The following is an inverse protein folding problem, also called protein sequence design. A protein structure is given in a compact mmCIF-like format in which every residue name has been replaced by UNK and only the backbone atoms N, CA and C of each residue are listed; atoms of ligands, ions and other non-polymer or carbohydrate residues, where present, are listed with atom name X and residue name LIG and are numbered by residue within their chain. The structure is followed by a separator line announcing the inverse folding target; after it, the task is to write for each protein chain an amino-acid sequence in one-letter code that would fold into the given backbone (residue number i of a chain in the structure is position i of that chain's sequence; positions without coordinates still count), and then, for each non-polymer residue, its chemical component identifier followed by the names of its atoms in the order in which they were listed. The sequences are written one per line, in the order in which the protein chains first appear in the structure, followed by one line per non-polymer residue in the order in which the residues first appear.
data_IF_133845723415
#
_entry.id   IF_133845723415
#
_cell.length_a   1.000
_cell.length_b   1.000
_cell.length_c   1.000
_cell.angle_alpha   90.00
_cell.angle_beta   90.00
_cell.angle_gamma   90.00
#
_symmetry.space_group_name_H-M   'P 1'
#
loop_
_entity.id
_entity.type
_entity.pdbx_description
1 polymer ?
#
# COMPACT_ATOMS: atom_id res chain seq x y z
N UNK A 1 40.08 -7.68 -5.77
CA UNK A 1 38.64 -7.10 -5.29
C UNK A 1 37.47 -8.75 -5.87
N UNK A 2 36.82 -8.39 -4.77
CA UNK A 2 35.27 -9.57 -4.59
C UNK A 2 34.36 -9.17 -5.53
N UNK A 3 33.70 -10.16 -5.74
CA UNK A 3 31.95 -9.75 -6.40
C UNK A 3 30.78 -9.52 -4.90
N UNK A 4 30.52 -8.72 -5.00
CA UNK A 4 29.71 -8.53 -4.01
C UNK A 4 28.10 -10.07 -3.91
N UNK A 5 27.65 -10.24 -4.95
CA UNK A 5 27.03 -11.28 -5.05
C UNK A 5 27.39 -12.71 -5.03
N UNK A 6 28.47 -13.49 -5.79
CA UNK A 6 29.44 -14.63 -5.29
C UNK A 6 30.64 -14.78 -4.68
N UNK A 7 31.16 -13.07 -4.29
CA UNK A 7 32.65 -13.51 -3.24
C UNK A 7 33.24 -13.80 -4.33
N UNK A 8 33.47 -14.18 -5.67
CA UNK A 8 34.57 -14.72 -6.90
C UNK A 8 35.43 -13.46 -6.86
N UNK A 9 36.96 -13.69 -6.60
CA UNK A 9 37.55 -13.09 -7.35
C UNK A 9 37.61 -12.18 -8.33
N UNK A 10 37.78 -11.24 -8.71
CA UNK A 10 37.22 -10.79 -10.14
C UNK A 10 38.59 -9.41 -10.31
N UNK A 11 38.91 -9.71 -11.26
CA UNK A 11 39.92 -8.68 -12.26
C UNK A 11 39.31 -7.43 -12.29
N UNK A 12 39.99 -6.12 -12.12
CA UNK A 12 39.46 -4.72 -12.46
C UNK A 12 39.05 -4.30 -13.36
N UNK A 13 39.74 -5.22 -14.52
CA UNK A 13 39.68 -4.82 -16.03
C UNK A 13 37.95 -5.44 -16.54
N UNK A 14 37.45 -6.65 -15.35
CA UNK A 14 36.46 -7.37 -16.11
C UNK A 14 34.99 -6.83 -14.74
N UNK A 15 35.64 -6.31 -13.57
CA UNK A 15 34.31 -5.68 -12.90
C UNK A 15 33.40 -4.76 -13.33
N UNK A 16 32.18 -5.13 -13.48
CA UNK A 16 31.13 -4.14 -13.44
C UNK A 16 30.40 -3.46 -12.48
N UNK A 17 30.48 -2.46 -12.49
CA UNK A 17 30.11 -1.60 -11.07
C UNK A 17 28.71 -1.35 -11.01
N UNK A 18 27.82 -1.42 -10.10
CA UNK A 18 26.65 -1.09 -9.54
C UNK A 18 26.85 0.25 -9.22
N UNK A 19 27.93 0.33 -8.29
CA UNK A 19 27.84 2.07 -7.34
C UNK A 19 29.56 1.87 -7.88
N UNK A 20 30.13 3.40 -7.01
CA UNK A 20 31.56 3.46 -6.84
C UNK A 20 32.30 2.28 -6.34
N UNK A 21 31.47 1.84 -4.96
CA UNK A 21 32.06 0.89 -4.18
C UNK A 21 32.01 -0.37 -4.54
N UNK A 22 30.57 -0.68 -5.28
CA UNK A 22 30.18 -2.13 -5.51
C UNK A 22 30.17 -2.71 -6.27
N UNK A 23 31.55 -3.89 -7.03
CA UNK A 23 31.72 -4.49 -8.71
C UNK A 23 31.03 -6.06 -8.09
N UNK A 24 30.27 -6.20 -9.33
CA UNK A 24 29.63 -7.19 -9.83
C UNK A 24 30.50 -8.28 -11.13
N UNK A 25 30.47 -9.41 -10.55
CA UNK A 25 31.28 -10.31 -11.62
C UNK A 25 30.34 -10.54 -13.21
N UNK A 26 30.97 -10.39 -14.31
CA UNK A 26 30.55 -10.71 -15.35
C UNK A 26 29.12 -11.82 -15.28
N UNK A 27 29.25 -12.88 -14.98
CA UNK A 27 28.15 -14.04 -14.50
C UNK A 27 26.95 -13.49 -13.96
N UNK A 28 27.23 -12.55 -13.01
CA UNK A 28 26.04 -12.06 -11.87
C UNK A 28 25.53 -11.64 -12.11
N UNK A 29 26.15 -10.33 -13.16
CA UNK A 29 25.43 -9.24 -14.38
C UNK A 29 24.79 -9.76 -14.87
N UNK A 30 24.97 -10.60 -15.46
CA UNK A 30 24.11 -11.22 -16.55
C UNK A 30 23.13 -11.74 -16.04
N UNK A 31 23.16 -12.82 -15.20
CA UNK A 31 22.03 -13.08 -14.13
C UNK A 31 21.06 -12.21 -13.63
N UNK A 32 21.52 -10.60 -13.20
CA UNK A 32 20.81 -9.89 -12.89
C UNK A 32 19.77 -9.08 -14.20
N UNK A 33 20.45 -8.90 -14.84
CA UNK A 33 20.41 -8.50 -16.06
C UNK A 33 19.19 -9.14 -16.77
N UNK A 34 19.33 -10.21 -16.90
CA UNK A 34 18.55 -11.38 -17.32
C UNK A 34 17.55 -11.83 -16.38
N UNK A 35 17.03 -11.21 -15.12
CA UNK A 35 16.01 -10.95 -14.03
C UNK A 35 15.13 -9.10 -14.34
N UNK A 36 16.09 -8.33 -14.81
CA UNK A 36 15.12 -7.37 -15.15
C UNK A 36 14.65 -7.59 -16.34
N UNK A 37 14.99 -7.93 -17.65
CA UNK A 37 14.22 -8.61 -18.34
C UNK A 37 12.81 -9.50 -18.48
N UNK A 38 12.71 -10.17 -16.83
CA UNK A 38 11.69 -10.82 -16.95
C UNK A 38 11.26 -10.30 -15.79
N UNK A 39 11.07 -8.84 -14.95
CA UNK A 39 10.62 -8.36 -14.47
C UNK A 39 9.29 -7.79 -15.44
N UNK A 40 8.22 -8.30 -15.56
CA UNK A 40 6.69 -7.73 -16.23
C UNK A 40 7.44 -6.16 -15.11
N UNK A 41 7.21 -5.29 -16.14
CA UNK A 41 6.86 -4.17 -15.29
C UNK A 41 5.35 -4.67 -14.99
N UNK A 42 4.77 -5.36 -13.46
CA UNK A 42 3.51 -5.00 -13.33
C UNK A 42 3.20 -3.90 -13.03
N UNK A 43 1.97 -3.55 -14.11
CA UNK A 43 1.65 -2.37 -14.53
C UNK A 43 0.61 -2.57 -13.34
N UNK A 44 0.50 -2.17 -12.07
CA UNK A 44 -0.46 -1.76 -11.22
C UNK A 44 -1.55 -1.16 -11.79
N UNK A 45 -2.22 -1.71 -12.93
CA UNK A 45 -3.50 -1.28 -13.40
C UNK A 45 -4.38 -1.60 -12.04
N UNK A 46 -5.22 -0.35 -11.65
CA UNK A 46 -5.69 -0.48 -10.44
C UNK A 46 -6.95 -1.45 -10.49
N UNK A 47 -6.93 -2.08 -11.40
CA UNK A 47 -7.96 -3.39 -11.99
C UNK A 47 -8.05 -4.56 -10.69
N UNK A 48 -6.97 -4.74 -9.90
CA UNK A 48 -6.75 -5.77 -9.20
C UNK A 48 -7.01 -5.38 -7.61
N UNK A 49 -7.94 -4.60 -7.28
CA UNK A 49 -8.40 -4.49 -5.56
C UNK A 49 -8.75 -5.55 -4.98
N UNK A 50 -8.15 -6.03 -4.00
CA UNK A 50 -8.95 -6.67 -2.81
C UNK A 50 -10.13 -6.34 -2.54
N UNK A 51 -11.32 -7.77 -3.19
CA UNK A 51 -12.81 -7.12 -2.99
C UNK A 51 -12.97 -6.65 -1.65
N UNK A 52 -12.20 -7.28 -0.76
CA UNK A 52 -12.46 -7.07 1.11
C UNK A 52 -12.41 -5.65 1.31
N UNK A 53 -11.19 -5.16 0.69
CA UNK A 53 -10.67 -4.17 1.30
C UNK A 53 -11.19 -3.21 0.34
N UNK A 54 -12.00 -2.93 -0.48
CA UNK A 54 -12.68 -2.31 -1.83
C UNK A 54 -13.86 -2.08 -0.67
N UNK A 55 -14.27 -3.22 -0.68
CA UNK A 55 -15.68 -3.19 -0.01
C UNK A 55 -15.95 -2.32 1.31
N UNK A 56 -15.00 -2.35 2.24
CA UNK A 56 -14.50 -1.66 3.52
C UNK A 56 -14.66 -0.06 3.18
N UNK A 57 -13.96 0.21 2.13
CA UNK A 57 -13.62 1.73 1.58
C UNK A 57 -14.88 1.88 1.38
N UNK A 58 -15.88 1.24 0.78
CA UNK A 58 -17.36 1.78 0.02
C UNK A 58 -18.05 1.85 1.57
N UNK A 59 -18.42 0.45 2.37
CA UNK A 59 -18.44 0.86 3.69
C UNK A 59 -18.39 2.31 4.09
N UNK A 60 -17.00 2.65 4.69
CA UNK A 60 -16.74 3.96 5.10
C UNK A 60 -17.10 5.23 4.53
N UNK A 61 -16.90 5.15 3.32
CA UNK A 61 -17.86 6.47 2.42
C UNK A 61 -19.20 6.47 3.32
N UNK A 62 -20.15 5.35 2.58
CA UNK A 62 -21.45 5.05 3.40
C UNK A 62 -21.74 5.54 4.78
N UNK A 63 -20.93 5.29 5.62
CA UNK A 63 -20.75 5.65 6.93
C UNK A 63 -20.60 7.33 7.15
N UNK A 64 -19.90 7.93 6.19
CA UNK A 64 -19.91 9.20 6.23
C UNK A 64 -20.78 9.96 6.16
N UNK A 65 -21.54 9.33 4.77
CA UNK A 65 -22.87 10.16 4.45
C UNK A 65 -23.75 10.26 5.28
N UNK A 66 -24.30 8.86 5.73
CA UNK A 66 -25.18 8.32 6.95
C UNK A 66 -24.87 9.05 7.81
N UNK A 67 -23.98 9.05 8.62
CA UNK A 67 -23.06 9.75 9.97
C UNK A 67 -23.46 11.34 9.92
N UNK A 68 -22.92 11.81 8.76
CA UNK A 68 -23.90 13.34 8.48
C UNK A 68 -24.50 13.65 8.42
N UNK A 69 -25.75 13.13 7.34
CA UNK A 69 -27.06 12.98 7.52
C UNK A 69 -27.53 13.00 9.09
N UNK A 70 -27.48 11.38 9.68
CA UNK A 70 -28.36 11.84 11.07
C UNK A 70 -27.47 12.35 11.76
N UNK A 71 -26.85 13.26 11.95
CA UNK A 71 -26.38 14.38 12.89
C UNK A 71 -26.73 15.81 12.39
N UNK A 72 -26.80 15.86 11.19
CA UNK A 72 -27.45 17.53 10.82
C UNK A 72 -29.53 17.16 11.16
N UNK A 73 -29.56 15.73 10.89
CA UNK A 73 -31.35 15.46 11.41
C UNK A 73 -31.12 15.44 12.66
N UNK A 74 -30.62 15.26 13.52
CA UNK A 74 -30.61 15.19 15.09
C UNK A 74 -30.66 16.32 15.67
N UNK A 75 -29.65 17.28 15.09
CA UNK A 75 -29.74 18.93 15.58
C UNK A 75 -31.07 19.79 14.39
N UNK A 76 -31.26 18.98 14.00
CA UNK A 76 -32.35 19.97 13.22
C UNK A 76 -33.77 19.26 13.99
N UNK A 77 -34.21 18.35 14.78
CA UNK A 77 -34.84 17.63 15.80
C UNK A 77 -35.02 18.31 17.00
N UNK A 78 -33.72 19.06 17.26
CA UNK A 78 -33.43 19.81 18.66
C UNK A 78 -34.21 21.39 18.24
N UNK A 79 -35.11 21.55 19.61
CA UNK A 79 -35.55 22.81 19.91
C UNK A 79 -34.21 23.91 20.01
N UNK A 80 -33.54 23.68 21.18
CA UNK A 80 -32.34 24.10 20.68
C UNK A 80 -30.86 24.11 20.04
N UNK A 81 -30.90 24.77 19.02
CA UNK A 81 -29.96 24.27 18.30
C UNK A 81 -28.10 24.92 18.70
N UNK A 82 -27.13 23.79 19.00
CA UNK A 82 -26.09 24.30 19.27
C UNK A 82 -24.69 24.05 18.20
N UNK A 83 -24.41 24.98 17.80
CA UNK A 83 -23.76 24.99 16.69
C UNK A 83 -22.24 23.67 17.27
N UNK A 84 -22.06 23.89 18.67
CA UNK A 84 -20.92 23.15 18.70
C UNK A 84 -21.05 21.41 19.03
N UNK A 85 -22.60 21.33 19.22
CA UNK A 85 -22.82 19.96 19.09
C UNK A 85 -22.96 19.16 17.77
N UNK A 86 -23.37 20.45 17.07
CA UNK A 86 -23.39 19.83 15.41
C UNK A 86 -21.93 19.58 14.87
N UNK A 87 -20.85 20.41 15.52
CA UNK A 87 -19.71 19.91 15.32
C UNK A 87 -19.07 18.94 15.71
N UNK A 88 -19.06 18.87 16.83
CA UNK A 88 -18.53 17.83 17.56
C UNK A 88 -19.17 16.22 17.22
N UNK A 89 -20.74 16.55 16.78
CA UNK A 89 -21.14 15.27 15.79
C UNK A 89 -20.82 14.92 14.51
N UNK A 90 -20.19 15.44 13.88
CA UNK A 90 -19.77 15.40 12.52
C UNK A 90 -18.55 14.89 12.45
N UNK A 91 -17.41 15.73 13.48
CA UNK A 91 -16.35 14.89 13.59
C UNK A 91 -16.36 13.73 14.13
N UNK A 92 -17.15 13.39 14.72
CA UNK A 92 -16.97 11.75 15.35
C UNK A 92 -17.87 10.89 13.98
N UNK A 93 -18.86 11.44 13.57
CA UNK A 93 -18.72 10.44 12.35
C UNK A 93 -17.66 10.33 11.10
N UNK A 94 -17.31 11.79 11.11
CA UNK A 94 -16.06 11.71 10.23
C UNK A 94 -14.59 10.43 10.64
N UNK A 95 -14.26 10.90 12.12
CA UNK A 95 -13.20 9.83 12.16
C UNK A 95 -13.63 8.79 12.56
N UNK A 96 -14.63 8.04 12.63
CA UNK A 96 -15.48 6.52 12.63
C UNK A 96 -15.28 6.01 11.15
N UNK A 97 -15.65 6.61 10.12
CA UNK A 97 -15.53 6.43 8.92
C UNK A 97 -13.68 6.24 8.59
N UNK A 98 -12.76 7.35 9.12
CA UNK A 98 -11.82 7.32 8.54
C UNK A 98 -11.28 6.07 8.90
N UNK A 99 -11.34 5.93 10.30
CA UNK A 99 -11.23 4.37 10.86
C UNK A 99 -11.19 3.19 9.90
N UNK A 100 -12.91 3.23 9.55
CA UNK A 100 -13.17 2.10 8.75
C UNK A 100 -12.09 1.95 7.45
N UNK A 101 -12.30 3.08 7.41
CA UNK A 101 -11.59 3.28 5.56
C UNK A 101 -10.53 3.19 5.68
N UNK A 102 -9.43 3.72 6.39
CA UNK A 102 -8.09 3.31 6.96
C UNK A 102 -7.44 1.26 7.28
N UNK A 103 -8.34 0.76 7.39
CA UNK A 103 -8.62 -0.55 7.71
C UNK A 103 -8.65 -1.01 6.78
N UNK A 104 -9.82 -0.70 5.19
CA UNK A 104 -9.55 -1.26 4.14
C UNK A 104 -8.52 -0.78 3.67
N UNK A 105 -7.47 -0.01 3.75
CA UNK A 105 -6.47 0.07 3.04
C UNK A 105 -5.29 -0.83 3.72
N UNK A 106 -5.60 -0.99 4.61
CA UNK A 106 -4.38 -1.88 5.33
C UNK A 106 -4.43 -3.17 4.90
N UNK A 107 -6.13 -3.56 4.95
CA UNK A 107 -6.42 -4.87 4.50
C UNK A 107 -5.69 -4.66 3.00
N UNK A 108 -5.91 -3.92 2.20
CA UNK A 108 -5.50 -4.02 0.65
C UNK A 108 -3.95 -4.49 0.63
N UNK A 109 -3.55 -3.18 1.09
CA UNK A 109 -1.79 -3.63 1.69
C UNK A 109 -1.61 -4.92 1.94
N UNK A 110 -1.75 -5.52 3.19
CA UNK A 110 -1.76 -6.56 3.38
C UNK A 110 -1.82 -7.96 2.53
N UNK A 111 -3.14 -7.71 1.90
CA UNK A 111 -3.15 -8.79 0.90
C UNK A 111 -2.13 -8.58 -0.79
N UNK A 112 -1.72 -7.20 -0.93
CA UNK A 112 -0.47 -7.40 -1.95
C UNK A 112 0.53 -7.92 -1.26
N UNK A 113 0.72 -7.77 0.17
CA UNK A 113 2.27 -7.97 0.89
C UNK A 113 2.46 -9.69 0.85
N UNK A 114 1.52 -9.99 1.24
CA UNK A 114 0.89 -11.50 0.90
C UNK A 114 1.07 -12.54 -0.51
N UNK A 115 0.79 -11.83 -1.76
CA UNK A 115 1.29 -11.77 -3.12
C UNK A 115 2.61 -11.63 -3.69
N UNK A 116 3.23 -10.90 -3.04
CA UNK A 116 4.25 -10.27 -3.21
C UNK A 116 5.69 -11.18 -2.09
N UNK A 117 5.32 -11.88 -1.00
CA UNK A 117 5.96 -12.89 -0.17
C UNK A 117 5.76 -14.19 -0.90
N UNK A 118 6.50 -14.72 -1.64
CA UNK A 118 6.37 -15.91 -2.03
C UNK A 118 6.24 -17.30 -0.83
N UNK A 119 5.17 -17.82 -0.20
CA UNK A 119 5.37 -18.29 0.58
C UNK A 119 5.40 -20.26 -0.31
N UNK A 120 7.01 -19.93 -0.37
CA UNK A 120 7.19 -21.68 -0.56
C UNK A 120 7.11 -22.23 0.61
N UNK A 121 6.07 -22.98 1.28
CA UNK A 121 5.82 -23.93 1.78
C UNK A 121 6.00 -25.15 1.01
N UNK A 122 7.14 -25.84 1.02
CA UNK A 122 7.19 -27.46 0.55
C UNK A 122 6.14 -28.21 1.52
#
# INVERSE_FOLDING_TARGET
MKCLLCAKEISEENAKWINEEDAICPECAFLTAKLELKTPADDYSEDKKNSTGNALQVVGIILWVLGFLSVVAFNAMKKDFSLATMIIGIFTAFTSGLVVYGMGEIIILLDQIKHKIPTKRK
#
